data_IF_727402266062
#
_entry.id   IF_727402266062
#
_cell.length_a   1.000
_cell.length_b   1.000
_cell.length_c   1.000
_cell.angle_alpha   90.00
_cell.angle_beta   90.00
_cell.angle_gamma   90.00
#
_symmetry.space_group_name_H-M   'P 1'
#
loop_
_entity.id
_entity.type
_entity.pdbx_description
1 polymer ?
#
# COMPACT_ATOMS: atom_id res chain seq x y z
N UNK A 1 -3.26 -4.00 -18.37
CA UNK A 1 -2.42 -4.73 -17.05
C UNK A 1 -1.00 -5.49 -18.21
N UNK A 2 0.30 -5.38 -17.59
CA UNK A 2 1.33 -5.51 -18.23
C UNK A 2 1.09 -7.33 -17.62
N UNK A 3 1.86 -8.44 -18.10
CA UNK A 3 1.87 -9.34 -17.96
C UNK A 3 2.82 -10.21 -17.00
N UNK A 4 3.85 -9.21 -16.71
CA UNK A 4 4.05 -9.82 -15.03
C UNK A 4 3.17 -9.03 -14.12
N UNK A 5 2.51 -8.03 -13.84
CA UNK A 5 1.32 -7.83 -12.91
C UNK A 5 0.28 -9.22 -12.89
N UNK A 6 -0.12 -9.48 -14.26
CA UNK A 6 -0.80 -10.73 -14.25
C UNK A 6 -0.41 -12.18 -13.37
N UNK A 7 0.82 -12.51 -13.94
CA UNK A 7 1.31 -12.65 -13.17
C UNK A 7 1.35 -13.33 -12.29
N UNK A 8 2.16 -12.55 -11.51
CA UNK A 8 2.44 -12.03 -9.56
C UNK A 8 0.84 -12.20 -9.15
N UNK A 9 -0.28 -11.34 -9.51
CA UNK A 9 -1.51 -11.61 -9.06
C UNK A 9 -1.90 -13.08 -9.38
N UNK A 10 -1.45 -13.31 -10.03
CA UNK A 10 -1.92 -15.14 -10.74
C UNK A 10 -1.22 -16.10 -8.54
N UNK A 11 -0.11 -15.76 -8.71
CA UNK A 11 0.84 -16.24 -7.63
C UNK A 11 0.48 -15.95 -6.42
N UNK A 12 -0.49 -14.70 -6.23
CA UNK A 12 -0.69 -14.51 -5.15
C UNK A 12 -2.30 -14.72 -4.59
N UNK A 13 -2.54 -15.07 -5.50
CA UNK A 13 -4.26 -15.60 -5.40
C UNK A 13 -4.17 -17.16 -5.14
N UNK A 14 -3.10 -17.99 -4.84
CA UNK A 14 -3.11 -19.05 -4.73
C UNK A 14 -2.16 -20.00 -3.91
N UNK A 15 -1.81 -19.72 -2.77
CA UNK A 15 -1.74 -20.22 -1.82
C UNK A 15 -0.37 -21.49 -2.09
N UNK A 16 -0.62 -22.42 -3.14
CA UNK A 16 0.21 -23.25 -3.05
C UNK A 16 1.51 -22.90 -4.03
N UNK A 17 1.23 -21.89 -4.35
CA UNK A 17 2.56 -21.21 -5.26
C UNK A 17 3.78 -20.56 -4.38
N UNK A 18 3.65 -20.15 -3.12
CA UNK A 18 4.33 -19.54 -2.33
C UNK A 18 5.57 -20.98 -1.88
N UNK A 19 5.30 -22.32 -1.97
CA UNK A 19 6.07 -23.10 -1.61
C UNK A 19 6.26 -24.27 -2.81
N UNK A 20 5.75 -23.64 -4.27
CA UNK A 20 6.24 -24.43 -5.30
C UNK A 20 7.80 -24.36 -5.58
N UNK A 21 8.56 -25.56 -6.09
CA UNK A 21 9.50 -25.39 -6.44
C UNK A 21 9.65 -25.07 -7.64
N UNK A 22 10.82 -24.63 -7.99
CA UNK A 22 11.00 -23.94 -9.51
C UNK A 22 10.85 -24.58 -10.28
N UNK A 23 10.64 -25.77 -10.43
CA UNK A 23 10.18 -26.97 -11.51
C UNK A 23 9.46 -26.59 -12.15
N UNK A 24 8.17 -26.64 -10.43
CA UNK A 24 6.50 -26.79 -10.84
C UNK A 24 6.36 -25.13 -11.17
N UNK A 25 7.46 -24.26 -10.90
CA UNK A 25 6.98 -22.50 -11.70
C UNK A 25 7.43 -22.42 -13.02
N UNK A 26 8.23 -23.46 -13.44
CA UNK A 26 8.42 -23.47 -14.86
C UNK A 26 7.33 -23.61 -16.13
N UNK A 27 6.54 -24.43 -16.19
CA UNK A 27 5.25 -24.32 -17.02
C UNK A 27 4.80 -23.10 -17.33
N UNK A 28 4.19 -22.67 -15.56
CA UNK A 28 3.71 -21.28 -15.56
C UNK A 28 4.45 -20.04 -16.23
N UNK A 29 5.27 -20.08 -16.04
CA UNK A 29 6.63 -18.86 -16.54
C UNK A 29 6.53 -19.38 -18.09
N UNK A 30 6.91 -20.65 -18.17
CA UNK A 30 6.96 -20.36 -20.04
C UNK A 30 5.47 -19.86 -21.02
N UNK A 31 4.56 -20.05 -20.22
CA UNK A 31 3.07 -19.75 -20.87
C UNK A 31 3.23 -18.41 -20.55
N UNK A 32 3.53 -17.40 -19.24
CA UNK A 32 3.57 -16.33 -19.12
C UNK A 32 4.31 -15.33 -20.55
N UNK A 33 3.66 -14.28 -21.10
CA UNK A 33 4.04 -13.67 -21.88
C UNK A 33 5.70 -12.62 -21.10
N UNK A 34 6.29 -13.03 -20.47
CA UNK A 34 7.44 -12.26 -19.83
C UNK A 34 8.74 -12.22 -20.56
N UNK A 35 9.44 -11.06 -20.22
CA UNK A 35 10.75 -10.96 -20.65
C UNK A 35 11.54 -11.83 -20.27
N UNK A 36 12.65 -12.10 -20.84
CA UNK A 36 13.72 -13.32 -20.33
C UNK A 36 14.23 -13.18 -19.04
N UNK A 37 14.45 -11.81 -18.58
CA UNK A 37 15.52 -10.72 -17.93
C UNK A 37 14.26 -11.08 -16.49
N UNK A 38 12.87 -11.08 -16.56
CA UNK A 38 11.95 -10.86 -15.49
C UNK A 38 11.69 -12.43 -15.28
N UNK A 39 12.14 -13.61 -15.93
CA UNK A 39 11.56 -14.95 -15.49
C UNK A 39 13.09 -15.28 -14.98
N UNK A 40 14.07 -14.85 -15.50
CA UNK A 40 15.68 -15.41 -14.41
C UNK A 40 15.65 -14.76 -13.25
N UNK A 41 14.95 -13.45 -12.81
CA UNK A 41 14.63 -12.83 -11.74
C UNK A 41 13.31 -13.77 -10.53
N UNK A 42 12.53 -14.15 -11.07
CA UNK A 42 11.58 -14.40 -10.73
C UNK A 42 12.20 -16.52 -10.33
N UNK A 43 12.99 -16.87 -11.14
CA UNK A 43 13.38 -18.23 -10.77
C UNK A 43 14.69 -17.92 -9.54
N UNK A 44 14.84 -17.12 -9.77
CA UNK A 44 16.45 -17.05 -8.78
C UNK A 44 15.70 -16.29 -7.67
N UNK A 45 14.26 -15.87 -6.90
CA UNK A 45 13.94 -15.00 -6.10
C UNK A 45 14.85 -14.37 -5.75
N UNK A 46 15.62 -12.90 -7.10
CA UNK A 46 15.86 -11.98 -6.76
C UNK A 46 15.09 -11.06 -6.83
N UNK A 47 14.42 -10.49 -5.65
CA UNK A 47 13.78 -9.61 -5.72
C UNK A 47 14.40 -8.19 -5.87
N UNK A 48 15.15 -7.84 -5.63
CA UNK A 48 16.51 -6.30 -6.05
C UNK A 48 15.81 -6.51 -7.14
N UNK A 49 16.65 -7.68 -8.35
CA UNK A 49 16.62 -7.48 -9.63
C UNK A 49 15.33 -7.40 -10.50
N UNK A 50 14.10 -8.04 -10.17
CA UNK A 50 12.90 -7.75 -10.53
C UNK A 50 12.37 -6.31 -10.18
N UNK A 51 12.70 -5.38 -9.27
CA UNK A 51 12.06 -4.67 -9.12
C UNK A 51 12.95 -3.46 -9.55
N UNK A 52 13.89 -3.61 -9.93
CA UNK A 52 14.99 -2.70 -10.99
C UNK A 52 14.02 -2.90 -12.45
N UNK A 53 13.86 -4.72 -13.02
CA UNK A 53 13.06 -3.92 -14.38
C UNK A 53 11.63 -3.81 -14.08
N UNK A 54 10.93 -3.42 -13.48
CA UNK A 54 9.71 -3.01 -12.86
C UNK A 54 9.56 -1.45 -12.87
N UNK A 55 11.06 -1.12 -12.83
CA UNK A 55 11.10 0.30 -12.18
C UNK A 55 10.42 1.41 -11.02
N UNK A 56 10.30 -0.13 -10.07
CA UNK A 56 9.97 0.43 -8.73
C UNK A 56 10.83 0.76 -7.90
N UNK A 57 10.11 2.18 -7.20
CA UNK A 57 11.04 2.72 -6.19
C UNK A 57 10.54 2.28 -4.94
N UNK A 58 11.72 2.18 -4.01
CA UNK A 58 11.71 1.76 -2.59
C UNK A 58 10.16 2.74 -2.02
N UNK A 59 9.34 2.00 -1.77
CA UNK A 59 7.87 2.09 -0.55
C UNK A 59 8.12 2.14 0.94
N UNK A 60 8.49 3.38 1.45
CA UNK A 60 8.38 3.12 3.04
C UNK A 60 6.85 3.83 3.22
N UNK A 61 6.15 2.93 3.88
CA UNK A 61 5.43 3.39 4.96
C UNK A 61 5.78 3.00 6.40
N UNK A 62 4.91 3.93 7.23
CA UNK A 62 4.67 4.09 8.53
C UNK A 62 3.35 3.94 8.89
N UNK A 63 3.40 2.55 10.32
CA UNK A 63 2.27 2.39 10.98
C UNK A 63 1.76 3.90 11.56
N UNK A 64 1.18 4.49 11.37
CA UNK A 64 0.88 5.52 12.33
C UNK A 64 -0.15 4.61 13.74
N UNK A 65 0.08 5.08 14.69
CA UNK A 65 -0.99 4.68 15.71
C UNK A 65 -2.68 4.85 15.71
N UNK A 66 -3.31 4.17 15.67
CA UNK A 66 -4.91 4.79 15.14
C UNK A 66 -5.35 6.20 16.14
N UNK A 67 -5.82 7.02 15.43
CA UNK A 67 -6.35 8.34 16.42
C UNK A 67 -7.55 7.07 17.60
N UNK A 68 -6.88 7.57 19.22
CA UNK A 68 -8.24 7.31 19.99
C UNK A 68 -9.60 8.14 19.32
N UNK A 69 -10.36 7.67 19.24
CA UNK A 69 -12.24 8.04 19.17
C UNK A 69 -12.08 8.81 20.02
N UNK A 70 -11.98 10.36 20.15
CA UNK A 70 -12.35 11.41 21.20
C UNK A 70 -13.64 10.84 21.31
N UNK A 71 -13.98 10.31 22.27
CA UNK A 71 -15.89 10.06 22.89
C UNK A 71 -16.37 11.48 23.10
N UNK A 72 -17.16 11.50 22.39
CA UNK A 72 -17.72 13.10 22.54
C UNK A 72 -18.93 13.31 23.65
N UNK A 73 -17.88 13.77 24.25
CA UNK A 73 -18.19 14.35 25.72
C UNK A 73 -19.88 15.27 24.99
N UNK A 74 -21.09 14.72 25.64
CA UNK A 74 -22.61 14.67 25.63
C UNK A 74 -22.25 16.02 26.45
N UNK A 75 -22.14 16.95 25.96
CA UNK A 75 -22.17 18.08 26.81
C UNK A 75 -23.93 18.39 27.43
N UNK A 76 -24.11 17.76 28.21
CA UNK A 76 -25.39 18.25 29.00
C UNK A 76 -25.30 19.33 29.69
N UNK A 77 -25.69 20.23 28.82
CA UNK A 77 -25.98 21.84 29.29
C UNK A 77 -25.73 22.43 30.51
N UNK A 78 -24.87 23.26 30.27
CA UNK A 78 -24.80 24.66 31.22
C UNK A 78 -24.55 25.90 30.36
N UNK A 79 -25.49 26.61 30.06
CA UNK A 79 -25.22 28.20 29.15
C UNK A 79 -24.43 28.69 29.70
N UNK A 80 -23.55 28.34 29.23
CA UNK A 80 -21.66 29.87 29.48
C UNK A 80 -22.16 31.21 28.89
N UNK A 81 -22.34 31.82 29.86
CA UNK A 81 -22.90 33.58 29.31
C UNK A 81 -22.42 34.29 27.98
N UNK A 82 -23.02 34.97 27.19
CA UNK A 82 -22.37 35.11 25.80
C UNK A 82 -21.33 36.16 25.94
N UNK A 83 -20.19 35.21 25.67
CA UNK A 83 -19.05 35.78 25.93
C UNK A 83 -18.51 36.73 24.25
N UNK A 84 -17.75 37.96 24.52
CA UNK A 84 -18.12 39.78 24.26
C UNK A 84 -16.62 39.71 23.60
N UNK A 85 -16.49 38.38 22.58
CA UNK A 85 -15.13 38.36 22.11
C UNK A 85 -15.79 38.76 20.39
N UNK A 86 -16.36 39.01 20.01
CA UNK A 86 -16.86 39.34 18.36
C UNK A 86 -16.48 41.02 17.89
N UNK A 87 -16.05 41.80 18.85
CA UNK A 87 -15.86 43.31 19.07
C UNK A 87 -14.61 44.11 18.30
N UNK A 88 -13.63 42.69 18.59
CA UNK A 88 -12.09 43.16 18.15
C UNK A 88 -11.69 42.35 16.54
N UNK A 89 -12.74 42.29 16.20
CA UNK A 89 -12.40 41.97 14.41
C UNK A 89 -12.79 43.77 13.36
N UNK A 90 -12.83 44.87 13.89
CA UNK A 90 -13.05 45.95 13.65
C UNK A 90 -12.08 47.24 13.89
N UNK A 91 -11.17 46.87 14.15
CA UNK A 91 -9.96 47.88 14.75
C UNK A 91 -8.73 47.59 13.54
N UNK A 92 -8.51 47.03 12.42
CA UNK A 92 -7.54 47.13 11.86
C UNK A 92 -7.88 47.81 10.02
N UNK A 93 -8.50 48.84 10.12
CA UNK A 93 -8.50 50.06 9.09
C UNK A 93 -7.50 51.32 9.60
#
# INVERSE_FOLDING_TARGET
MSDIIRFLERMGADAQWRHASGETLQPALDDAQLDAEQRAAIVAGDMPALRALLGCLPLMAVQLPAEEEEEEQEDEGEEAPPSDSLRRAAALA
#
